data_IF_637634959648
#
_entry.id   IF_637634959648
#
_cell.length_a   1.000
_cell.length_b   1.000
_cell.length_c   1.000
_cell.angle_alpha   90.00
_cell.angle_beta   90.00
_cell.angle_gamma   90.00
#
_symmetry.space_group_name_H-M   'P 1'
#
loop_
_entity.id
_entity.type
_entity.pdbx_description
1 polymer ?
#
# COMPACT_ATOMS: atom_id res chain seq x y z
N UNK A 1 -4.98 43.88 -35.43
CA UNK A 1 -5.18 43.64 -34.24
C UNK A 1 -5.90 42.99 -33.96
N UNK A 2 -6.08 41.14 -33.44
CA UNK A 2 -7.14 40.81 -32.52
C UNK A 2 -6.66 38.95 -33.14
N UNK A 3 -5.25 38.53 -32.76
CA UNK A 3 -5.17 37.36 -33.09
C UNK A 3 -4.19 36.30 -31.53
N UNK A 4 -4.96 37.00 -30.48
CA UNK A 4 -4.06 36.61 -29.09
C UNK A 4 -5.19 35.64 -28.38
N UNK A 5 -6.20 35.45 -28.70
CA UNK A 5 -7.59 34.42 -28.30
C UNK A 5 -7.40 33.22 -27.95
N UNK A 6 -6.88 32.34 -28.67
CA UNK A 6 -6.62 30.86 -28.94
C UNK A 6 -5.80 29.83 -28.19
N UNK A 7 -4.70 30.69 -27.87
CA UNK A 7 -3.56 29.61 -26.74
C UNK A 7 -3.88 29.09 -25.83
N UNK A 8 -5.47 29.80 -25.01
CA UNK A 8 -5.45 28.77 -23.81
C UNK A 8 -6.57 27.73 -24.06
N UNK A 9 -6.92 27.35 -24.69
CA UNK A 9 -7.79 26.04 -24.88
C UNK A 9 -6.88 24.94 -24.24
N UNK A 10 -5.54 24.60 -24.47
CA UNK A 10 -5.25 22.94 -23.82
C UNK A 10 -4.90 22.90 -22.84
N UNK A 11 -4.93 24.21 -22.19
CA UNK A 11 -4.60 24.21 -20.58
C UNK A 11 -6.07 23.35 -19.80
N UNK A 12 -7.17 23.70 -20.46
CA UNK A 12 -8.81 23.55 -19.44
C UNK A 12 -8.36 21.63 -19.89
N UNK A 13 -8.15 21.37 -20.82
CA UNK A 13 -7.80 19.73 -20.55
C UNK A 13 -7.42 19.15 -19.72
N UNK A 14 -5.76 19.53 -19.37
CA UNK A 14 -5.34 18.87 -18.62
C UNK A 14 -5.48 18.88 -16.76
N UNK A 15 -6.72 19.83 -16.56
CA UNK A 15 -7.10 19.38 -15.07
C UNK A 15 -8.14 18.21 -14.55
N UNK A 16 -8.83 17.65 -16.48
CA UNK A 16 -9.76 16.88 -15.88
C UNK A 16 -9.36 14.90 -16.27
N UNK A 17 -7.68 15.04 -16.59
CA UNK A 17 -6.72 13.96 -16.65
C UNK A 17 -5.99 13.65 -15.80
N UNK A 18 -6.52 14.26 -14.63
CA UNK A 18 -6.05 14.03 -13.15
C UNK A 18 -6.42 14.01 -11.92
N UNK A 19 -8.01 13.56 -12.16
CA UNK A 19 -9.05 13.71 -11.61
C UNK A 19 -10.19 12.66 -11.64
N UNK A 20 -10.14 11.63 -12.59
CA UNK A 20 -10.71 10.65 -14.21
C UNK A 20 -11.24 9.91 -12.85
N UNK A 21 -12.33 8.66 -13.56
CA UNK A 21 -12.52 7.72 -13.02
C UNK A 21 -11.74 6.49 -13.10
N UNK A 22 -10.33 6.94 -13.69
CA UNK A 22 -9.74 5.75 -13.55
C UNK A 22 -8.75 5.69 -12.73
N UNK A 23 -8.56 7.09 -12.12
CA UNK A 23 -7.50 7.34 -10.90
C UNK A 23 -8.06 6.76 -9.56
N UNK A 24 -9.33 7.30 -9.53
CA UNK A 24 -10.41 6.99 -8.51
C UNK A 24 -10.09 5.76 -8.04
N UNK A 25 -10.25 4.39 -9.38
CA UNK A 25 -9.97 3.59 -9.23
C UNK A 25 -8.94 2.96 -9.12
N UNK A 26 -7.79 3.73 -9.23
CA UNK A 26 -6.64 2.95 -8.59
C UNK A 26 -6.31 3.47 -7.62
N UNK A 27 -6.54 4.46 -6.88
CA UNK A 27 -6.54 4.95 -5.63
C UNK A 27 -7.58 3.71 -4.49
N UNK A 28 -8.19 3.48 -5.10
CA UNK A 28 -9.25 2.66 -4.18
C UNK A 28 -8.35 1.12 -4.32
N UNK A 29 -7.95 0.57 -5.26
CA UNK A 29 -7.19 -0.73 -5.21
C UNK A 29 -6.00 -0.18 -4.42
N UNK A 30 -5.32 0.67 -4.81
CA UNK A 30 -4.16 0.87 -3.76
C UNK A 30 -4.41 1.06 -2.20
N UNK A 31 -5.27 1.51 -1.56
CA UNK A 31 -5.77 1.62 -0.34
C UNK A 31 -6.41 0.12 -0.18
N UNK A 32 -6.53 -0.43 -0.91
CA UNK A 32 -7.23 -1.80 -0.57
C UNK A 32 -5.63 -3.02 -0.12
N UNK A 33 -4.50 -2.45 -1.07
CA UNK A 33 -3.36 -2.83 -0.93
C UNK A 33 -2.68 -2.70 0.18
N UNK A 34 -2.83 -1.84 0.28
CA UNK A 34 -2.40 -0.61 1.97
C UNK A 34 -2.97 -1.52 3.08
N UNK A 35 -4.20 -1.50 3.10
CA UNK A 35 -4.97 -2.12 4.19
C UNK A 35 -4.69 -3.58 4.21
N UNK A 36 -4.54 -4.70 3.38
CA UNK A 36 -3.81 -5.67 3.25
C UNK A 36 -2.76 -6.13 4.07
N UNK A 37 -1.50 -4.99 3.70
CA UNK A 37 -0.19 -4.83 3.69
C UNK A 37 -0.64 -4.47 5.71
N UNK A 38 -1.04 -3.66 5.91
CA UNK A 38 -1.23 -3.21 7.76
C UNK A 38 -1.86 -4.71 8.15
N UNK A 39 -2.68 -5.56 7.63
CA UNK A 39 -3.13 -7.04 8.08
C UNK A 39 -2.23 -7.79 8.63
N UNK A 40 -0.89 -7.99 7.53
CA UNK A 40 -0.01 -8.85 7.31
C UNK A 40 1.08 -8.03 8.69
N UNK A 41 1.45 -7.29 8.91
CA UNK A 41 2.30 -6.65 9.19
C UNK A 41 1.35 -6.98 10.98
N UNK A 42 0.20 -6.28 11.27
CA UNK A 42 -0.31 -6.76 12.78
C UNK A 42 -0.50 -8.50 13.07
N UNK A 43 -0.12 -9.46 11.94
CA UNK A 43 -0.57 -10.74 11.78
C UNK A 43 1.12 -10.84 12.53
N UNK A 44 2.50 -10.37 12.00
CA UNK A 44 4.01 -10.46 12.01
C UNK A 44 4.24 -9.98 13.82
N UNK A 45 3.56 -9.01 14.58
CA UNK A 45 3.54 -8.38 15.45
C UNK A 45 2.87 -9.59 16.67
N UNK A 46 1.72 -10.37 16.07
CA UNK A 46 1.35 -10.99 16.82
C UNK A 46 2.16 -12.45 16.88
N UNK A 47 2.65 -12.86 15.79
CA UNK A 47 3.76 -14.04 16.08
C UNK A 47 5.22 -13.59 16.92
N UNK A 48 5.41 -12.68 16.48
CA UNK A 48 6.57 -12.08 17.63
C UNK A 48 6.35 -12.01 18.95
N UNK A 49 5.25 -11.86 19.51
CA UNK A 49 4.18 -11.76 20.59
C UNK A 49 4.40 -13.06 21.31
N UNK A 50 3.48 -14.29 20.28
CA UNK A 50 3.59 -15.84 20.35
C UNK A 50 5.08 -16.30 20.62
N UNK A 51 5.93 -15.62 19.68
CA UNK A 51 7.67 -16.26 19.97
C UNK A 51 8.03 -15.67 21.42
N UNK A 52 7.82 -14.80 21.93
CA UNK A 52 8.00 -13.82 22.83
C UNK A 52 7.83 -14.89 24.45
N UNK A 53 6.31 -15.45 23.70
CA UNK A 53 5.93 -16.11 25.10
C UNK A 53 5.84 -17.76 25.42
N UNK A 54 6.71 -17.99 24.46
CA UNK A 54 7.04 -19.84 24.12
C UNK A 54 8.33 -20.14 24.65
N UNK A 55 8.18 -21.20 25.68
CA UNK A 55 9.52 -21.82 26.19
C UNK A 55 10.10 -22.86 25.26
N UNK A 56 9.33 -22.67 24.06
CA UNK A 56 9.97 -23.73 23.28
C UNK A 56 10.85 -22.80 21.82
N UNK A 57 12.19 -23.20 22.15
CA UNK A 57 13.09 -22.31 21.21
C UNK A 57 12.90 -22.54 19.68
N UNK A 58 12.54 -23.88 19.82
CA UNK A 58 12.17 -24.35 17.92
C UNK A 58 10.98 -23.85 17.48
N UNK A 59 10.24 -23.88 18.57
CA UNK A 59 8.86 -22.92 17.73
C UNK A 59 9.01 -21.20 18.26
N UNK A 60 9.78 -21.00 18.73
CA UNK A 60 9.79 -19.11 18.73
C UNK A 60 10.41 -18.74 17.89
N UNK A 61 11.19 -19.83 16.97
CA UNK A 61 12.49 -19.88 16.29
C UNK A 61 11.42 -19.37 14.72
N UNK A 62 10.53 -20.40 14.55
CA UNK A 62 9.88 -20.49 13.55
C UNK A 62 8.60 -19.41 13.04
N UNK A 63 7.63 -19.16 14.22
CA UNK A 63 7.38 -18.61 14.83
C UNK A 63 7.61 -16.70 14.18
N UNK A 64 9.12 -16.28 14.54
CA UNK A 64 9.83 -15.67 13.98
C UNK A 64 10.19 -15.58 12.63
N UNK A 65 10.55 -16.42 12.29
CA UNK A 65 11.08 -16.75 10.72
C UNK A 65 9.41 -16.65 9.83
N UNK A 66 8.53 -16.79 9.99
CA UNK A 66 6.99 -16.67 9.92
C UNK A 66 6.45 -14.83 9.98
N UNK A 67 6.50 -14.61 11.07
CA UNK A 67 6.86 -13.14 11.21
C UNK A 67 7.65 -12.06 10.38
N UNK A 68 8.99 -12.37 10.04
CA UNK A 68 9.54 -11.45 8.99
C UNK A 68 9.15 -12.00 7.80
N UNK A 69 8.76 -12.83 7.54
CA UNK A 69 8.28 -13.36 5.90
C UNK A 69 7.18 -12.81 5.63
N UNK A 70 6.34 -12.60 7.07
CA UNK A 70 4.42 -11.56 6.71
C UNK A 70 5.08 -9.83 6.68
N UNK A 71 5.85 -9.71 7.59
CA UNK A 71 6.58 -8.18 7.20
C UNK A 71 7.52 -7.99 5.57
N UNK A 72 8.53 -8.72 5.61
CA UNK A 72 8.72 -8.77 3.87
C UNK A 72 7.62 -8.60 2.88
N UNK A 73 6.68 -9.01 2.87
CA UNK A 73 5.50 -9.41 1.77
C UNK A 73 4.65 -8.45 2.23
N UNK A 74 4.61 -7.62 3.09
CA UNK A 74 3.83 -6.07 3.59
C UNK A 74 5.06 -5.19 2.47
N UNK A 75 5.91 -5.16 3.10
CA UNK A 75 7.09 -4.27 2.58
C UNK A 75 7.05 -4.09 0.56
N UNK A 76 6.80 -5.29 0.51
CA UNK A 76 6.53 -5.68 -1.27
C UNK A 76 5.63 -5.06 -1.57
N UNK A 77 4.40 -4.90 -0.67
CA UNK A 77 2.91 -4.67 -1.72
C UNK A 77 3.31 -2.85 -1.85
#
# INVERSE_FOLDING_TARGET
MKKIMLVAAPALFTLAACDGPAEEAGEEIDDIAEAEAEVMDEKAEALDAMADATDDVGEAAELEAEAEALEETADGI
#
